data_IF_510781637692
#
_entry.id   IF_510781637692
#
_cell.length_a   1.000
_cell.length_b   1.000
_cell.length_c   1.000
_cell.angle_alpha   90.00
_cell.angle_beta   90.00
_cell.angle_gamma   90.00
#
_symmetry.space_group_name_H-M   'P 1'
#
loop_
_entity.id
_entity.type
_entity.pdbx_description
1 polymer ?
#
# COMPACT_ATOMS: atom_id res chain seq x y z
N UNK A 1 1.50 13.51 12.87
CA UNK A 1 1.71 13.05 11.80
C UNK A 1 2.51 11.27 12.33
N UNK A 2 2.22 9.77 11.78
CA UNK A 2 2.79 9.20 12.14
C UNK A 2 3.49 8.36 10.72
N UNK A 3 4.49 7.91 10.91
CA UNK A 3 5.07 7.04 9.48
C UNK A 3 4.70 5.34 9.54
N UNK A 4 4.08 5.01 9.14
CA UNK A 4 3.78 3.59 8.96
C UNK A 4 4.87 2.94 7.78
N UNK A 5 5.80 2.23 7.99
CA UNK A 5 6.45 1.17 6.85
C UNK A 5 4.80 -0.25 6.33
N UNK A 6 5.17 -0.11 5.42
CA UNK A 6 3.39 -0.91 4.81
C UNK A 6 4.26 -2.05 3.87
N UNK A 7 3.89 -2.94 3.32
CA UNK A 7 4.07 -4.01 3.03
C UNK A 7 2.19 -3.73 1.17
N UNK A 8 2.53 -3.86 0.05
CA UNK A 8 1.88 -4.13 -0.69
C UNK A 8 2.12 -5.22 -1.77
N UNK A 9 0.90 -6.48 -1.48
CA UNK A 9 1.07 -7.24 -2.54
C UNK A 9 -0.07 -7.44 -3.59
N UNK A 10 0.99 -7.58 -4.87
CA UNK A 10 -0.01 -7.90 -5.99
C UNK A 10 0.63 -9.22 -6.69
N UNK A 11 -0.52 -9.80 -7.15
CA UNK A 11 -1.04 -11.16 -8.01
C UNK A 11 0.23 -10.90 -9.31
N UNK A 12 0.81 -11.69 -9.68
CA UNK A 12 1.30 -11.87 -11.21
C UNK A 12 -0.31 -12.24 -12.31
N UNK A 13 -0.03 -11.55 -13.23
CA UNK A 13 -0.84 -11.78 -14.12
C UNK A 13 -0.40 -11.30 -15.67
N UNK A 14 -1.09 -11.52 -16.53
CA UNK A 14 -0.85 -10.94 -17.78
C UNK A 14 -1.01 -9.36 -17.81
N UNK A 15 -1.01 -8.53 -17.16
CA UNK A 15 -0.97 -7.24 -17.49
C UNK A 15 0.38 -6.73 -16.11
N UNK A 16 0.47 -7.52 -15.22
CA UNK A 16 1.65 -7.41 -14.02
C UNK A 16 2.75 -8.62 -14.11
N UNK A 17 3.68 -8.12 -14.77
CA UNK A 17 4.85 -9.01 -14.83
C UNK A 17 6.06 -8.47 -13.93
N UNK A 18 7.29 -9.08 -14.31
CA UNK A 18 8.66 -8.51 -13.20
C UNK A 18 8.78 -7.20 -14.60
N UNK A 19 8.68 -6.94 -15.43
CA UNK A 19 8.98 -5.43 -16.21
C UNK A 19 7.82 -4.05 -15.65
N UNK A 20 7.17 -4.91 -14.86
CA UNK A 20 5.88 -3.89 -14.88
C UNK A 20 6.58 -3.51 -13.23
N UNK A 21 6.42 -4.65 -12.41
CA UNK A 21 6.80 -4.27 -10.75
C UNK A 21 8.45 -3.67 -10.91
N UNK A 22 9.20 -3.57 -12.11
CA UNK A 22 11.05 -2.90 -11.89
C UNK A 22 10.25 -1.67 -11.91
N UNK A 23 9.27 -1.47 -13.30
CA UNK A 23 8.99 0.10 -13.66
C UNK A 23 8.23 0.56 -12.24
N UNK A 24 7.73 0.17 -11.68
CA UNK A 24 7.29 0.61 -10.40
C UNK A 24 8.05 0.95 -9.63
N UNK A 25 9.24 0.16 -9.52
CA UNK A 25 10.67 0.75 -8.41
C UNK A 25 11.27 2.05 -8.87
N UNK A 26 11.54 1.97 -10.25
CA UNK A 26 12.61 2.97 -10.98
C UNK A 26 11.85 3.81 -11.36
N UNK A 27 10.78 3.87 -11.98
CA UNK A 27 10.06 5.22 -12.73
C UNK A 27 8.65 6.09 -12.20
N UNK A 28 8.02 5.02 -11.95
CA UNK A 28 6.54 5.49 -11.30
C UNK A 28 5.95 5.46 -10.06
N UNK A 29 6.14 4.52 -9.20
CA UNK A 29 5.83 4.31 -8.28
C UNK A 29 4.41 3.36 -8.44
N UNK A 30 3.30 3.60 -7.28
CA UNK A 30 2.64 2.58 -7.28
C UNK A 30 1.38 3.44 -7.68
N UNK A 31 0.66 3.27 -8.31
CA UNK A 31 -1.08 4.67 -8.82
C UNK A 31 -2.07 3.62 -8.19
N UNK A 32 -3.25 4.57 -8.22
CA UNK A 32 -4.66 3.67 -7.90
C UNK A 32 -4.96 3.48 -9.33
N UNK A 33 -5.98 2.77 -9.31
CA UNK A 33 -6.88 2.34 -10.44
C UNK A 33 -7.68 3.80 -10.90
N UNK A 34 -8.12 4.66 -9.88
CA UNK A 34 -8.45 6.26 -10.60
C UNK A 34 -7.19 6.92 -11.28
N UNK A 35 -6.15 7.04 -10.93
CA UNK A 35 -4.98 7.55 -11.75
C UNK A 35 -4.64 6.79 -13.11
N UNK A 36 -4.86 5.82 -13.17
CA UNK A 36 -4.68 4.51 -14.20
C UNK A 36 -5.35 4.88 -15.29
N UNK A 37 -6.96 5.01 -14.96
CA UNK A 37 -7.73 5.25 -15.58
C UNK A 37 -8.05 6.67 -16.02
N UNK A 38 -7.48 7.80 -15.64
CA UNK A 38 -6.94 8.92 -16.02
C UNK A 38 -5.67 9.33 -16.53
N UNK A 39 -5.02 8.60 -16.74
CA UNK A 39 -3.65 8.95 -16.83
C UNK A 39 -3.49 9.46 -18.25
N UNK A 40 -4.09 10.00 -19.29
CA UNK A 40 -4.09 10.80 -20.39
C UNK A 40 -5.41 11.78 -20.25
N UNK A 41 -4.97 12.23 -19.25
CA UNK A 41 -6.02 13.78 -18.91
C UNK A 41 -5.01 14.75 -18.80
N UNK A 42 -5.19 16.16 -19.29
CA UNK A 42 -4.48 17.18 -19.45
C UNK A 42 -3.98 17.49 -17.60
N UNK A 43 -2.97 17.67 -17.19
CA UNK A 43 -2.53 17.99 -16.10
C UNK A 43 -3.49 18.84 -15.16
N UNK A 44 -3.30 19.85 -15.76
CA UNK A 44 -4.62 21.11 -15.39
C UNK A 44 -6.45 20.55 -14.51
N UNK A 45 -6.36 19.73 -15.31
CA UNK A 45 -7.80 19.14 -15.05
C UNK A 45 -7.75 17.85 -14.38
N UNK A 46 -6.59 17.03 -13.93
CA UNK A 46 -6.44 15.97 -13.43
C UNK A 46 -6.02 16.29 -12.08
N UNK A 47 -5.67 17.70 -12.06
CA UNK A 47 -5.35 17.89 -10.47
C UNK A 47 -6.83 18.20 -9.79
N UNK A 48 -7.69 19.14 -9.99
CA UNK A 48 -9.13 19.59 -9.66
C UNK A 48 -9.97 18.03 -9.69
N UNK A 49 -10.00 17.06 -10.65
CA UNK A 49 -10.60 16.16 -10.60
C UNK A 49 -9.84 14.94 -9.33
N UNK A 50 -8.45 14.82 -9.16
CA UNK A 50 -8.12 13.90 -8.56
C UNK A 50 -8.72 14.55 -6.82
N UNK A 51 -8.33 15.40 -6.54
CA UNK A 51 -8.62 16.15 -5.02
C UNK A 51 -10.57 16.19 -5.08
N UNK A 52 -11.72 15.94 -5.89
CA UNK A 52 -12.76 16.05 -5.79
C UNK A 52 -13.34 14.38 -6.17
N UNK A 53 -12.19 13.30 -6.50
CA UNK A 53 -12.22 11.98 -5.88
C UNK A 53 -12.11 11.86 -4.68
N UNK A 54 -11.24 12.30 -3.97
CA UNK A 54 -10.78 11.88 -2.81
C UNK A 54 -12.23 12.12 -1.73
N UNK A 55 -12.87 11.68 -0.56
CA UNK A 55 -13.74 11.87 -0.10
C UNK A 55 -13.70 10.48 1.11
N UNK A 56 -14.51 10.60 2.31
CA UNK A 56 -14.99 9.94 3.47
C UNK A 56 -15.44 8.90 2.48
N UNK A 57 -16.73 8.93 2.12
CA UNK A 57 -17.71 8.41 1.55
C UNK A 57 -16.81 7.38 0.08
N UNK A 58 -16.03 7.61 -0.40
CA UNK A 58 -14.85 6.70 -1.43
C UNK A 58 -14.18 6.16 -0.53
N UNK A 59 -13.73 6.75 0.67
CA UNK A 59 -12.67 5.93 1.28
C UNK A 59 -13.64 4.50 1.98
N UNK A 60 -14.63 4.52 2.08
CA UNK A 60 -15.58 4.11 3.11
C UNK A 60 -16.05 2.93 1.71
N UNK A 61 -16.07 3.30 1.06
CA UNK A 61 -16.32 2.25 -0.53
C UNK A 61 -15.34 1.27 -0.97
N UNK A 62 -14.47 2.33 -0.54
CA UNK A 62 -12.96 1.16 -1.17
C UNK A 62 -12.97 0.08 -0.14
N UNK A 63 -12.91 0.90 1.47
CA UNK A 63 -12.42 -0.38 2.53
C UNK A 63 -13.85 -1.75 2.47
N UNK A 64 -14.97 -1.28 1.99
CA UNK A 64 -16.40 -1.69 2.57
C UNK A 64 -17.05 -2.22 1.40
N UNK A 65 -16.64 -1.74 0.18
CA UNK A 65 -17.30 -2.32 -0.90
C UNK A 65 -16.38 -2.16 -2.11
N UNK A 66 -15.25 -2.78 -2.02
CA UNK A 66 -14.08 -2.79 -3.04
C UNK A 66 -14.30 -2.88 -4.54
N UNK A 67 -15.38 -4.15 -4.30
CA UNK A 67 -16.04 -4.97 -6.20
C UNK A 67 -16.92 -3.90 -6.90
N UNK A 68 -17.50 -2.72 -6.29
CA UNK A 68 -18.06 -1.83 -7.02
C UNK A 68 -17.16 -0.69 -7.63
N UNK A 69 -15.90 -0.31 -6.79
CA UNK A 69 -14.90 0.46 -7.09
C UNK A 69 -13.94 0.18 -7.29
N UNK A 70 -13.54 -1.21 -7.80
CA UNK A 70 -12.49 -1.64 -8.11
C UNK A 70 -11.42 -0.65 -9.17
N UNK A 71 -12.42 -0.30 -10.20
CA UNK A 71 -11.94 -0.15 -11.41
C UNK A 71 -11.47 1.34 -11.16
N UNK A 72 -12.04 1.95 -10.35
CA UNK A 72 -11.89 3.80 -10.03
C UNK A 72 -12.03 3.98 -8.93
N UNK A 73 -11.12 3.52 -7.76
CA UNK A 73 -10.77 4.12 -6.16
C UNK A 73 -9.83 4.60 -6.47
N UNK A 74 -9.83 5.73 -5.61
CA UNK A 74 -8.89 6.95 -5.73
C UNK A 74 -7.77 5.83 -4.51
N UNK A 75 -7.90 5.18 -3.83
CA UNK A 75 -6.92 4.49 -2.60
C UNK A 75 -6.53 3.27 -2.89
N UNK A 76 -5.17 3.47 -2.31
CA UNK A 76 -4.44 1.62 -2.61
C UNK A 76 -4.41 1.49 -0.92
N UNK A 77 -4.87 0.33 -1.25
CA UNK A 77 -4.99 -0.93 0.26
C UNK A 77 -3.26 -1.24 0.20
N UNK A 78 -2.93 -0.58 1.61
CA UNK A 78 -1.50 -1.37 2.21
C UNK A 78 -1.94 -2.26 3.38
N UNK A 79 -1.02 -2.97 3.54
CA UNK A 79 -0.59 -3.63 5.41
C UNK A 79 0.36 -2.97 6.11
N UNK A 80 0.11 -2.22 7.42
CA UNK A 80 1.02 -2.19 8.08
C UNK A 80 1.19 -3.05 8.84
N UNK A 81 0.33 -4.15 9.39
CA UNK A 81 0.02 -5.30 10.39
C UNK A 81 -0.40 -4.02 11.33
N UNK A 82 -1.17 -5.11 12.57
CA UNK A 82 -2.21 -5.33 13.79
C UNK A 82 -1.10 -5.84 14.72
N UNK A 83 -1.64 -5.01 15.64
CA UNK A 83 -1.74 -6.24 17.12
C UNK A 83 -3.37 -5.82 17.83
N UNK A 84 -3.59 -6.87 18.45
CA UNK A 84 -4.88 -7.33 18.62
C UNK A 84 -4.80 -7.71 20.09
N UNK A 85 -5.63 -6.88 20.83
CA UNK A 85 -6.05 -7.14 22.33
C UNK A 85 -6.80 -8.42 22.60
N UNK A 86 -5.73 -9.92 23.28
CA UNK A 86 -6.80 -11.08 23.30
C UNK A 86 -7.40 -11.03 24.59
N UNK A 87 -7.48 -10.23 25.66
CA UNK A 87 -8.03 -10.16 26.44
C UNK A 87 -6.89 -9.95 28.14
N UNK A 88 -7.49 -10.06 28.90
CA UNK A 88 -6.59 -10.00 30.23
C UNK A 88 -5.76 -11.18 30.34
N UNK A 89 -4.75 -11.61 30.87
CA UNK A 89 -4.15 -12.68 31.05
C UNK A 89 -3.47 -13.26 29.50
N UNK A 90 -3.82 -13.21 28.36
CA UNK A 90 -3.48 -13.93 27.33
C UNK A 90 -2.67 -12.70 26.51
N UNK A 91 -1.46 -13.30 25.62
CA UNK A 91 -0.47 -12.37 24.73
C UNK A 91 -1.08 -11.52 24.22
N UNK A 92 -0.77 -10.52 23.51
CA UNK A 92 -1.75 -9.80 21.78
C UNK A 92 -1.04 -10.34 20.65
N UNK A 93 -2.24 -11.03 19.85
CA UNK A 93 -2.26 -11.69 18.56
C UNK A 93 -1.88 -10.15 17.56
N UNK A 94 -0.22 -10.85 17.18
CA UNK A 94 0.31 -9.68 16.06
C UNK A 94 0.67 -10.61 14.45
N UNK A 95 -0.71 -9.54 13.89
CA UNK A 95 -0.73 -9.86 12.65
C UNK A 95 0.08 -9.10 11.55
N UNK A 96 1.00 -9.83 11.11
CA UNK A 96 2.73 -9.29 10.65
C UNK A 96 1.88 -8.56 9.21
N UNK A 97 1.77 -7.63 8.94
CA UNK A 97 2.00 -7.01 7.53
C UNK A 97 2.48 -7.84 6.02
N UNK A 98 3.63 -8.39 6.43
CA UNK A 98 4.46 -9.65 5.69
C UNK A 98 3.20 -10.20 5.17
N UNK A 99 2.34 -11.43 5.71
CA UNK A 99 1.59 -12.48 5.44
C UNK A 99 0.63 -12.35 5.06
N UNK A 100 -0.05 -10.64 5.12
CA UNK A 100 -1.14 -10.10 4.61
C UNK A 100 -0.90 -9.81 3.29
N UNK A 101 0.54 -9.10 2.87
CA UNK A 101 1.01 -9.22 1.64
C UNK A 101 1.26 -10.26 1.01
N UNK A 102 1.26 -11.13 1.42
CA UNK A 102 1.89 -12.46 0.57
C UNK A 102 0.96 -12.86 0.19
N UNK A 103 -0.12 -13.10 1.19
CA UNK A 103 -1.53 -13.86 0.76
C UNK A 103 -2.31 -12.85 -0.16
N UNK A 104 -2.30 -11.82 -0.75
CA UNK A 104 -2.67 -10.69 -1.52
C UNK A 104 -1.82 -11.31 -2.73
N UNK A 105 -0.34 -10.91 -2.46
CA UNK A 105 0.54 -11.60 -3.65
C UNK A 105 0.15 -13.19 -4.60
N UNK A 106 0.08 -13.37 -3.41
CA UNK A 106 0.51 -15.28 -4.38
C UNK A 106 -1.49 -15.63 -4.32
N UNK A 107 -2.68 -14.83 -4.45
CA UNK A 107 -4.31 -15.08 -4.40
C UNK A 107 -4.40 -16.28 -3.74
N UNK A 108 -4.03 -15.98 -1.87
CA UNK A 108 -3.96 -17.47 -1.20
C UNK A 108 -3.61 -18.35 -1.45
N UNK A 109 -2.21 -18.18 -2.56
CA UNK A 109 -1.43 -19.99 -2.69
C UNK A 109 -1.67 -20.59 -4.27
N UNK A 110 -2.16 -19.69 -5.02
CA UNK A 110 -2.32 -20.11 -6.05
C UNK A 110 -1.68 -19.95 -7.42
N UNK A 111 -1.44 -18.41 -7.25
CA UNK A 111 -0.12 -17.99 -8.19
C UNK A 111 0.81 -17.31 -7.89
N UNK A 112 2.22 -17.02 -8.27
CA UNK A 112 3.55 -15.79 -8.21
C UNK A 112 2.74 -14.43 -7.54
N UNK A 113 3.74 -13.77 -7.60
CA UNK A 113 3.44 -12.37 -6.93
C UNK A 113 5.06 -11.34 -7.15
N UNK A 114 4.29 -10.51 -6.39
CA UNK A 114 5.06 -9.17 -5.83
C UNK A 114 5.06 -8.25 -4.36
N UNK A 115 5.58 -8.46 -4.02
CA UNK A 115 5.89 -8.02 -2.76
C UNK A 115 6.85 -6.68 -2.75
N UNK A 116 6.19 -5.55 -2.77
CA UNK A 116 6.44 -4.10 -2.49
C UNK A 116 6.68 -3.70 -0.91
N UNK A 117 7.85 -2.97 -0.47
CA UNK A 117 8.22 -2.62 0.48
C UNK A 117 8.10 -1.13 0.47
N UNK A 118 7.63 -0.57 1.29
CA UNK A 118 7.23 1.01 1.29
C UNK A 118 6.87 1.69 2.23
N UNK A 119 6.88 2.93 2.50
CA UNK A 119 6.24 4.04 3.69
C UNK A 119 5.41 4.88 3.05
N UNK A 120 4.64 5.08 4.58
CA UNK A 120 3.83 6.54 3.74
C UNK A 120 3.36 6.87 5.39
N UNK A 121 2.55 8.15 5.46
CA UNK A 121 2.13 9.01 6.35
C UNK A 121 0.86 9.34 6.79
N UNK A 122 0.69 9.05 8.03
CA UNK A 122 -0.54 9.00 8.34
C UNK A 122 -0.69 10.12 9.20
N UNK A 123 -1.93 10.46 9.76
CA UNK A 123 -2.09 11.50 10.45
C UNK A 123 -3.25 11.60 11.68
N UNK A 124 -3.44 11.90 12.52
CA UNK A 124 -4.13 11.39 14.05
C UNK A 124 -5.57 11.80 13.88
N UNK A 125 -5.67 12.20 12.37
CA UNK A 125 -7.51 12.31 12.45
C UNK A 125 -7.99 11.75 10.89
N UNK A 126 -8.82 11.54 10.51
CA UNK A 126 -9.19 11.10 9.23
C UNK A 126 -9.21 12.25 8.28
N UNK A 127 -8.66 12.11 7.48
CA UNK A 127 -8.33 13.37 6.31
C UNK A 127 -8.42 13.11 4.50
N UNK A 128 -8.97 11.97 4.77
CA UNK A 128 -10.19 11.32 3.51
C UNK A 128 -9.59 12.51 2.42
N UNK A 129 -9.86 13.26 2.21
CA UNK A 129 -9.59 14.61 0.90
C UNK A 129 -8.29 15.14 0.93
N UNK A 130 -7.80 14.82 2.05
CA UNK A 130 -6.12 15.58 1.54
C UNK A 130 -5.01 14.57 1.16
N UNK A 131 -4.89 15.20 -0.19
CA UNK A 131 -3.49 13.91 -1.00
C UNK A 131 -2.18 14.06 -0.03
N UNK A 132 -2.10 13.13 -0.88
CA UNK A 132 -0.36 12.66 0.06
C UNK A 132 -0.11 12.09 1.54
N UNK A 133 -1.39 12.16 2.12
CA UNK A 133 -1.38 11.54 3.59
C UNK A 133 -2.05 10.34 3.47
N UNK A 134 -2.05 9.47 4.10
CA UNK A 134 -2.42 8.11 4.46
C UNK A 134 -3.63 7.80 5.17
N UNK A 135 -4.61 7.12 5.53
CA UNK A 135 -5.59 6.65 6.37
C UNK A 135 -5.55 5.69 7.38
N UNK A 136 -4.92 5.74 8.47
CA UNK A 136 -5.35 4.48 9.39
C UNK A 136 -6.51 3.52 9.58
N UNK A 137 -6.95 2.93 8.55
CA UNK A 137 -8.43 2.36 8.60
C UNK A 137 -8.17 1.41 9.81
N UNK A 138 -6.61 0.89 10.39
CA UNK A 138 -7.10 -0.44 11.16
C UNK A 138 -6.70 0.54 12.36
N UNK A 139 -7.27 1.90 12.79
CA UNK A 139 -7.48 2.36 14.17
C UNK A 139 -8.91 2.53 14.51
N UNK A 140 -9.84 1.68 15.04
CA UNK A 140 -10.69 1.67 15.80
C UNK A 140 -11.17 2.63 16.45
N UNK A 141 -10.41 3.67 17.11
CA UNK A 141 -11.19 4.94 18.14
C UNK A 141 -10.60 5.91 16.07
N UNK A 142 -10.27 5.95 15.31
CA UNK A 142 -10.55 6.81 14.27
C UNK A 142 -11.05 6.63 13.40
N UNK A 143 -11.59 5.25 12.99
CA UNK A 143 -12.88 4.67 11.92
C UNK A 143 -13.39 3.61 12.79
N UNK A 144 -14.70 4.15 13.66
CA UNK A 144 -15.41 3.57 14.70
C UNK A 144 -16.80 2.84 13.45
N UNK A 145 -16.64 2.98 12.43
CA UNK A 145 -17.68 2.02 11.64
C UNK A 145 -16.79 0.85 11.29
N UNK A 146 -18.06 -0.47 10.86
CA UNK A 146 -17.12 -1.73 10.77
C UNK A 146 -16.47 -1.51 9.39
N UNK A 147 -15.13 -2.08 9.91
CA UNK A 147 -13.63 -2.22 8.93
C UNK A 147 -13.58 -3.92 8.67
N UNK A 148 -13.94 -4.22 7.51
CA UNK A 148 -14.07 -5.66 7.39
C UNK A 148 -12.61 -6.44 7.57
N UNK A 149 -11.56 -5.45 6.77
CA UNK A 149 -10.25 -5.84 6.69
C UNK A 149 -8.96 -5.21 8.16
N UNK A 150 -9.83 -4.71 9.10
CA UNK A 150 -9.00 -3.92 10.32
C UNK A 150 -8.23 -5.01 10.67
N UNK A 151 -8.21 -6.02 11.26
CA UNK A 151 -7.13 -7.60 11.19
C UNK A 151 -6.10 -7.17 10.46
N UNK A 152 -6.02 -6.79 9.47
CA UNK A 152 -5.19 -6.97 7.98
C UNK A 152 -4.30 -5.70 8.39
N UNK A 153 -4.57 -5.13 9.15
CA UNK A 153 -3.85 -3.51 9.67
C UNK A 153 -3.51 -2.55 8.27
N UNK A 154 -4.98 -2.62 7.58
CA UNK A 154 -4.84 -1.58 6.16
C UNK A 154 -4.54 -0.35 6.58
N UNK A 155 -3.52 -0.04 5.61
CA UNK A 155 -3.43 1.61 5.53
C UNK A 155 -3.85 1.91 4.38
N UNK A 156 -4.79 3.32 3.71
CA UNK A 156 -5.39 3.13 2.78
C UNK A 156 -4.28 4.56 2.20
N UNK A 157 -3.33 4.49 1.11
CA UNK A 157 -2.47 5.49 0.39
C UNK A 157 -3.45 6.21 -0.24
N UNK A 158 -3.39 7.62 -0.99
CA UNK A 158 -3.61 7.65 -1.55
C UNK A 158 -3.33 8.39 -3.00
N UNK A 159 -4.09 8.19 -4.36
CA UNK A 159 -3.94 8.69 -5.74
C UNK A 159 -2.72 7.75 -5.86
N UNK A 160 -1.33 7.84 -5.71
CA UNK A 160 -0.13 7.58 -5.99
C UNK A 160 0.46 7.20 -4.73
N UNK A 161 1.48 6.02 -4.59
CA UNK A 161 2.42 5.65 -3.65
C UNK A 161 4.15 6.31 -4.99
N UNK A 162 5.11 7.14 -4.42
CA UNK A 162 5.63 8.39 -5.14
C UNK A 162 6.93 6.36 -5.20
N UNK A 163 7.54 6.45 -6.04
CA UNK A 163 8.86 5.59 -6.61
C UNK A 163 9.95 5.60 -4.89
N UNK A 164 10.06 7.06 -4.58
CA UNK A 164 10.81 7.05 -3.67
C UNK A 164 10.81 6.86 -2.33
N UNK A 165 9.14 6.11 -2.06
CA UNK A 165 8.76 5.84 -1.00
C UNK A 165 8.91 4.37 -1.03
N UNK A 166 9.04 3.65 -2.05
CA UNK A 166 9.19 2.08 -2.15
C UNK A 166 10.91 1.79 -1.91
N UNK A 167 11.19 1.48 -1.13
CA UNK A 167 12.65 0.30 -0.50
C UNK A 167 12.75 -0.47 -1.34
N UNK A 168 11.54 -1.65 -1.83
CA UNK A 168 12.19 -2.31 -2.79
C UNK A 168 11.08 -3.40 -3.58
N UNK A 169 11.06 -3.98 -4.01
CA UNK A 169 10.20 -5.45 -4.45
C UNK A 169 10.65 -6.73 -4.74
N UNK A 170 10.06 -7.50 -4.29
CA UNK A 170 10.61 -9.19 -3.91
C UNK A 170 9.56 -9.68 -4.72
N UNK A 171 10.25 -10.78 -5.74
CA UNK A 171 9.18 -11.87 -6.37
C UNK A 171 8.99 -12.86 -5.34
N UNK A 172 8.09 -13.60 -5.14
CA UNK A 172 7.29 -14.49 -4.81
C UNK A 172 6.74 -16.09 -5.45
N UNK A 173 6.89 -17.01 -5.31
CA UNK A 173 6.46 -18.59 -5.90
C UNK A 173 4.88 -18.49 -5.79
N UNK A 174 3.66 -19.38 -5.75
CA UNK A 174 2.69 -19.68 -4.79
C UNK A 174 2.96 -19.75 -3.32
N UNK A 175 3.83 -20.04 -3.34
CA UNK A 175 3.95 -20.46 -1.54
C UNK A 175 4.46 -19.58 -0.73
N UNK A 176 4.42 -18.54 -1.24
CA UNK A 176 5.16 -17.29 -0.87
C UNK A 176 7.08 -17.20 -0.23
N UNK A 177 7.41 -18.58 -0.94
CA UNK A 177 8.90 -18.16 -0.61
C UNK A 177 9.65 -17.34 -2.10
N UNK A 178 10.52 -16.75 -1.99
CA UNK A 178 11.06 -15.73 -2.72
C UNK A 178 11.92 -16.31 -3.75
N UNK A 179 11.46 -15.79 -4.83
CA UNK A 179 11.45 -16.69 -6.60
C UNK A 179 12.61 -15.56 -7.06
N UNK A 180 13.41 -15.94 -7.75
CA UNK A 180 14.57 -15.01 -8.68
C UNK A 180 13.47 -14.45 -10.11
N UNK A 181 13.94 -13.42 -10.40
CA UNK A 181 12.45 -12.71 -11.30
C UNK A 181 13.91 -12.75 -12.47
N UNK A 182 13.24 -11.79 -13.48
CA UNK A 182 14.11 -11.41 -14.64
C UNK A 182 14.25 -9.96 -14.73
N UNK A 183 14.47 -10.03 -13.39
CA UNK A 183 15.21 -7.76 -12.80
C UNK A 183 16.45 -7.72 -13.69
N UNK A 184 16.85 -6.58 -13.90
CA UNK A 184 18.32 -6.07 -14.19
C UNK A 184 19.17 -6.42 -12.64
N UNK A 185 19.43 -7.58 -13.12
CA UNK A 185 20.72 -8.61 -11.73
C UNK A 185 20.38 -10.09 -11.57
N UNK A 186 19.28 -10.20 -11.44
CA UNK A 186 18.71 -11.54 -11.56
C UNK A 186 18.40 -12.17 -9.69
N UNK A 187 18.34 -11.41 -8.94
CA UNK A 187 18.45 -12.24 -7.56
C UNK A 187 16.63 -11.84 -7.15
N UNK A 188 16.25 -12.47 -6.17
CA UNK A 188 14.56 -12.67 -5.81
C UNK A 188 13.99 -10.91 -5.41
N UNK A 189 15.12 -10.40 -5.05
CA UNK A 189 14.83 -8.36 -4.59
C UNK A 189 15.63 -7.98 -5.22
N UNK A 190 14.28 -6.56 -5.55
CA UNK A 190 14.77 -5.45 -6.89
C UNK A 190 14.98 -4.32 -5.76
N UNK A 191 15.69 -4.00 -5.19
CA UNK A 191 16.20 -2.83 -4.57
C UNK A 191 16.11 -1.39 -4.72
N UNK A 192 15.35 -0.54 -4.72
CA UNK A 192 15.14 0.73 -5.29
C UNK A 192 16.47 1.78 -5.39
N UNK A 193 17.44 1.93 -5.75
CA UNK A 193 18.49 2.86 -5.59
C UNK A 193 17.91 4.24 -5.43
N UNK A 194 16.93 5.10 -5.61
CA UNK A 194 16.65 6.31 -5.40
C UNK A 194 15.49 6.21 -4.31
N UNK A 195 15.44 5.10 -3.32
CA UNK A 195 14.70 5.06 -2.03
C UNK A 195 15.12 6.02 -1.17
N UNK A 196 14.08 6.87 -0.62
CA UNK A 196 14.34 8.00 0.32
C UNK A 196 13.79 7.63 1.68
N UNK A 197 14.39 7.17 2.33
CA UNK A 197 14.02 6.48 4.09
C UNK A 197 13.49 7.72 4.74
N UNK A 198 12.49 7.53 5.81
CA UNK A 198 11.40 7.95 6.18
C UNK A 198 12.09 8.81 7.24
N UNK A 199 13.21 8.88 7.77
CA UNK A 199 14.17 9.48 8.44
C UNK A 199 14.05 11.21 7.63
N UNK A 200 14.25 10.69 6.63
CA UNK A 200 14.39 12.70 5.48
C UNK A 200 13.29 13.29 6.01
N UNK A 201 11.72 13.13 6.33
CA UNK A 201 10.82 13.90 6.46
C UNK A 201 10.34 13.33 7.82
N UNK A 202 11.42 13.27 9.09
CA UNK A 202 11.43 13.39 10.09
C UNK A 202 11.94 14.11 10.72
N UNK A 203 11.34 15.10 11.85
CA UNK A 203 11.76 16.14 12.46
C UNK A 203 12.31 15.73 13.85
N UNK A 204 12.40 14.72 13.59
CA UNK A 204 12.73 13.90 15.35
C UNK A 204 14.17 13.58 15.22
N UNK A 205 14.99 14.36 15.77
CA UNK A 205 16.78 14.22 15.58
C UNK A 205 16.40 12.79 16.56
N UNK A 206 17.24 11.90 15.93
CA UNK A 206 17.82 10.95 16.44
C UNK A 206 18.91 11.31 17.63
N UNK A 207 18.59 10.59 18.82
CA UNK A 207 19.36 10.82 19.94
C UNK A 207 20.70 11.03 20.05
N UNK A 208 21.30 12.03 20.30
CA UNK A 208 22.96 12.54 20.20
C UNK A 208 23.41 11.46 21.37
#
# INVERSE_FOLDING_TARGET
MLINWCFKGVAESATFSDAMAERLVNDTGIFSNWILANGGTALTTAQGASQSALSATALDDHVNAYKKVSATTPYISLGAGCVEYQGRGKPALVLPALGTALNFATRGGTTPGFVFRLWVVTTPKPAADIPGLAEDVRDLKLFSGFHKYHYQGEVTAKLYVPRRQIAWVMKVDAQGDPLDASWTGGDSVFANPDFVAPDAVSNVIGSL
#
